data_IF_888438450701
#
_entry.id   IF_888438450701
#
_cell.length_a   1.000
_cell.length_b   1.000
_cell.length_c   1.000
_cell.angle_alpha   90.00
_cell.angle_beta   90.00
_cell.angle_gamma   90.00
#
_symmetry.space_group_name_H-M   'P 1'
#
loop_
_entity.id
_entity.type
_entity.pdbx_description
1 polymer ?
#
# COMPACT_ATOMS: atom_id res chain seq x y z
N UNK A 1 -0.82 -16.44 -4.19
CA UNK A 1 0.02 -16.07 -3.59
C UNK A 1 -0.21 -17.11 -2.40
N UNK A 2 0.58 -17.55 -1.46
CA UNK A 2 -0.04 -17.97 -0.06
C UNK A 2 0.11 -16.26 0.72
N UNK A 3 -1.11 -16.39 1.66
CA UNK A 3 -1.53 -15.19 2.72
C UNK A 3 0.08 -15.17 3.52
N UNK A 4 0.47 -16.00 3.98
CA UNK A 4 1.69 -15.84 4.66
C UNK A 4 2.75 -14.95 4.26
N UNK A 5 3.18 -14.76 2.97
CA UNK A 5 4.12 -14.16 2.02
C UNK A 5 3.50 -12.72 1.92
N UNK A 6 2.11 -12.48 1.88
CA UNK A 6 1.78 -11.22 2.05
C UNK A 6 1.94 -10.72 3.40
N UNK A 7 1.44 -11.22 4.80
CA UNK A 7 1.74 -10.93 5.66
C UNK A 7 3.25 -10.58 6.30
N UNK A 8 4.55 -11.22 5.74
CA UNK A 8 5.50 -11.01 5.64
C UNK A 8 6.03 -10.05 5.31
N UNK A 9 5.30 -9.62 3.97
CA UNK A 9 5.59 -8.27 3.31
C UNK A 9 4.75 -7.07 4.13
N UNK A 10 3.70 -6.91 4.40
CA UNK A 10 3.18 -6.39 5.91
C UNK A 10 3.91 -5.94 6.79
N UNK A 11 4.98 -6.96 7.43
CA UNK A 11 5.33 -7.00 8.45
C UNK A 11 6.75 -5.80 7.84
N UNK A 12 7.53 -6.40 7.23
CA UNK A 12 8.99 -5.69 6.46
C UNK A 12 8.82 -4.69 5.89
N UNK A 13 7.25 -4.20 5.28
CA UNK A 13 7.04 -2.57 4.95
C UNK A 13 6.88 -2.25 6.63
N UNK A 14 6.47 -2.49 7.15
CA UNK A 14 6.07 -1.68 8.37
C UNK A 14 7.52 -1.34 8.91
N UNK A 15 8.18 -2.49 9.13
CA UNK A 15 9.65 -2.25 9.97
C UNK A 15 10.21 -1.36 9.27
N UNK A 16 10.54 -1.23 7.75
CA UNK A 16 11.01 -0.22 6.95
C UNK A 16 10.44 1.29 7.15
N UNK A 17 9.10 1.30 7.48
CA UNK A 17 8.12 2.41 7.30
C UNK A 17 8.72 3.60 8.81
N UNK A 18 8.68 2.50 9.74
CA UNK A 18 8.75 2.63 11.25
C UNK A 18 10.39 3.27 11.54
N UNK A 19 11.57 2.62 10.51
CA UNK A 19 12.88 2.40 10.49
C UNK A 19 12.76 4.13 10.00
N UNK A 20 12.45 4.42 9.23
CA UNK A 20 12.31 5.75 8.72
C UNK A 20 11.69 7.33 9.20
N UNK A 21 11.42 6.82 10.22
CA UNK A 21 10.47 7.92 11.17
C UNK A 21 11.21 9.68 11.11
N UNK A 22 12.34 9.13 11.22
CA UNK A 22 12.83 10.54 11.79
C UNK A 22 13.29 10.98 9.74
N UNK A 23 13.99 10.70 9.06
CA UNK A 23 13.77 11.06 7.84
C UNK A 23 12.38 11.73 7.28
N UNK A 24 11.23 10.89 7.27
CA UNK A 24 10.01 11.47 6.76
C UNK A 24 9.47 12.45 7.75
N UNK A 25 9.82 12.69 8.79
CA UNK A 25 9.42 13.98 9.57
C UNK A 25 10.33 15.08 9.12
N UNK A 26 11.78 14.82 8.95
CA UNK A 26 12.84 16.21 8.71
C UNK A 26 12.50 16.67 6.81
N UNK A 27 11.86 15.75 6.42
CA UNK A 27 11.34 15.61 4.50
C UNK A 27 9.86 16.83 4.77
N UNK A 28 8.97 16.56 5.98
CA UNK A 28 7.34 16.66 5.99
C UNK A 28 8.12 18.67 7.01
N UNK A 29 9.16 18.75 7.37
CA UNK A 29 9.24 19.94 8.60
C UNK A 29 10.16 21.59 7.34
N UNK A 30 10.58 20.81 6.38
CA UNK A 30 10.65 21.78 5.39
C UNK A 30 9.30 22.19 4.50
N UNK A 31 8.00 21.88 4.27
CA UNK A 31 6.95 22.07 3.67
C UNK A 31 6.17 21.77 4.86
N UNK A 32 5.77 21.14 5.96
CA UNK A 32 4.72 20.76 6.69
C UNK A 32 4.86 21.25 7.77
N UNK A 33 4.06 20.50 8.62
CA UNK A 33 4.15 20.54 10.46
C UNK A 33 5.01 19.65 11.22
N UNK A 34 5.76 18.92 10.26
CA UNK A 34 6.71 17.68 11.17
C UNK A 34 6.19 16.42 11.71
N UNK A 35 5.00 16.17 11.50
CA UNK A 35 4.44 15.11 12.29
C UNK A 35 4.09 13.61 11.26
N UNK A 36 4.54 14.12 9.76
CA UNK A 36 3.89 12.76 8.83
C UNK A 36 4.93 11.26 9.44
N UNK A 37 6.41 11.36 9.58
CA UNK A 37 6.61 9.97 10.20
C UNK A 37 6.55 9.38 11.24
N UNK A 38 5.67 10.74 12.79
CA UNK A 38 5.69 10.19 13.65
C UNK A 38 3.97 9.63 13.30
N UNK A 39 3.42 10.37 12.19
CA UNK A 39 2.00 9.41 12.16
C UNK A 39 2.39 8.30 11.70
N UNK A 40 2.93 7.79 10.51
CA UNK A 40 3.50 6.75 9.86
C UNK A 40 3.61 5.97 10.52
N UNK A 41 4.46 6.29 11.51
CA UNK A 41 4.78 5.01 12.84
C UNK A 41 4.23 4.61 13.59
N UNK A 42 3.21 5.55 14.12
CA UNK A 42 1.71 5.21 14.70
C UNK A 42 1.42 4.26 13.91
N UNK A 43 0.58 4.54 12.82
CA UNK A 43 -0.54 3.64 11.87
C UNK A 43 0.29 2.29 11.77
N UNK A 44 1.99 2.10 11.43
CA UNK A 44 2.63 1.02 11.43
C UNK A 44 3.00 0.13 12.50
N UNK A 45 3.15 1.03 13.19
CA UNK A 45 2.98 0.19 14.92
C UNK A 45 1.78 -0.07 15.35
N UNK A 46 0.64 -0.05 14.84
CA UNK A 46 -0.73 -0.71 15.04
C UNK A 46 -1.14 -1.84 14.19
N UNK A 47 -0.38 -1.87 13.10
CA UNK A 47 -0.04 -2.93 12.21
C UNK A 47 0.47 -4.29 12.67
N UNK A 48 1.62 -4.00 12.90
CA UNK A 48 2.38 -4.90 13.31
C UNK A 48 1.82 -5.73 14.73
N UNK A 49 1.18 -4.77 15.37
CA UNK A 49 0.33 -5.80 17.08
C UNK A 49 -0.44 -5.99 16.07
N UNK A 50 -1.24 -6.65 14.72
CA UNK A 50 -2.27 -7.08 14.78
C UNK A 50 -1.11 -8.67 13.74
N UNK A 51 -0.23 -8.53 13.24
CA UNK A 51 0.52 -9.12 12.20
C UNK A 51 0.27 -10.99 12.78
N UNK A 52 0.34 -11.11 14.24
CA UNK A 52 0.32 -12.28 14.89
C UNK A 52 -0.97 -13.09 14.47
N UNK A 53 -1.76 -11.99 14.94
CA UNK A 53 -3.51 -12.21 14.78
C UNK A 53 -3.55 -12.39 13.21
N UNK A 54 -3.21 -11.69 12.07
CA UNK A 54 -3.22 -12.73 10.91
C UNK A 54 -2.34 -13.66 10.88
N UNK A 55 -1.53 -14.06 11.15
CA UNK A 55 -0.94 -15.39 11.36
C UNK A 55 -1.55 -16.65 12.01
N UNK A 56 -2.38 -16.39 13.10
CA UNK A 56 -2.94 -17.02 13.72
C UNK A 56 -4.33 -17.54 13.07
N UNK A 57 -4.84 -16.33 12.46
CA UNK A 57 -6.68 -16.74 11.55
C UNK A 57 -6.12 -16.56 9.64
N UNK A 58 -5.13 -16.91 9.24
CA UNK A 58 -4.39 -17.34 8.41
C UNK A 58 -5.66 -18.14 7.51
N UNK A 59 -6.00 -19.33 7.83
CA UNK A 59 -7.07 -19.54 6.87
C UNK A 59 -8.19 -19.05 6.78
N UNK A 60 -8.87 -18.65 7.64
CA UNK A 60 -9.91 -17.43 7.61
C UNK A 60 -9.59 -15.80 7.14
N UNK A 61 -8.82 -15.90 6.45
CA UNK A 61 -7.89 -14.49 5.94
C UNK A 61 -7.62 -14.67 4.67
N UNK A 62 -8.39 -14.23 3.67
CA UNK A 62 -8.46 -13.81 2.47
C UNK A 62 -7.72 -12.85 2.21
N UNK A 63 -7.02 -12.57 1.14
CA UNK A 63 -6.10 -11.54 0.96
C UNK A 63 -7.05 -10.00 0.54
N UNK A 64 -8.13 -9.71 0.36
CA UNK A 64 -8.80 -8.84 -0.02
C UNK A 64 -9.23 -8.58 1.94
N UNK A 65 -9.73 -9.53 2.28
CA UNK A 65 -9.95 -9.30 4.43
C UNK A 65 -8.96 -8.77 4.54
N UNK A 66 -7.29 -9.22 4.74
CA UNK A 66 -6.15 -8.82 5.18
C UNK A 66 -5.82 -7.03 4.96
N UNK A 67 -5.84 -7.06 3.41
CA UNK A 67 -5.48 -5.54 2.68
C UNK A 67 -7.17 -4.53 3.45
N UNK A 68 -8.00 -5.18 3.62
CA UNK A 68 -9.14 -3.91 4.33
C UNK A 68 -8.82 -3.87 5.65
N UNK A 69 -8.59 -4.74 6.34
CA UNK A 69 -7.78 -4.86 8.22
C UNK A 69 -6.98 -4.08 8.27
N UNK A 70 -6.02 -4.07 7.07
CA UNK A 70 -4.35 -3.19 7.05
C UNK A 70 -5.16 -1.90 6.91
N UNK A 71 -6.25 -1.65 6.02
CA UNK A 71 -6.30 -0.44 5.60
C UNK A 71 -7.26 0.63 6.75
N UNK A 72 -8.42 -0.22 7.29
CA UNK A 72 -8.95 0.23 8.20
C UNK A 72 -7.89 0.80 9.77
N UNK A 73 -7.28 -0.49 10.00
CA UNK A 73 -5.92 0.10 10.95
C UNK A 73 -5.51 1.35 10.83
N UNK A 74 -4.78 1.82 9.33
CA UNK A 74 -4.42 2.73 8.60
C UNK A 74 -5.17 4.16 8.81
N UNK A 75 -6.36 3.83 8.93
CA UNK A 75 -7.42 4.68 8.74
C UNK A 75 -7.98 5.30 10.16
N UNK A 76 -7.97 4.82 11.07
CA UNK A 76 -8.17 4.95 12.74
C UNK A 76 -6.56 5.20 13.40
N UNK A 77 -5.53 5.18 12.59
CA UNK A 77 -4.36 5.18 13.31
C UNK A 77 -3.34 6.40 12.82
N UNK A 78 -2.91 6.26 11.51
CA UNK A 78 -2.49 7.42 10.55
C UNK A 78 -3.10 8.88 10.87
N UNK A 79 -2.51 9.64 10.95
CA UNK A 79 -3.03 11.20 11.39
C UNK A 79 -2.72 11.88 9.93
N UNK A 80 -3.70 12.95 9.38
CA UNK A 80 -3.66 13.81 8.62
C UNK A 80 -3.77 13.38 6.81
N UNK A 81 -3.64 13.53 6.19
CA UNK A 81 -4.35 13.34 5.03
C UNK A 81 -3.97 11.83 4.73
N UNK A 82 -2.52 11.06 4.97
CA UNK A 82 -1.83 9.97 4.89
C UNK A 82 -2.49 8.83 4.93
N UNK A 83 -3.66 9.46 6.15
CA UNK A 83 -4.52 7.64 6.66
C UNK A 83 -5.11 7.38 5.89
N UNK A 84 -6.21 8.64 5.76
CA UNK A 84 -6.98 8.38 4.09
C UNK A 84 -6.33 8.03 2.97
N UNK A 85 -5.68 8.43 2.25
CA UNK A 85 -4.99 7.90 1.25
C UNK A 85 -4.58 6.66 0.99
N UNK A 86 -3.69 6.32 1.91
CA UNK A 86 -3.28 4.99 2.09
C UNK A 86 -4.19 3.99 2.21
N UNK A 87 -4.97 4.12 2.88
CA UNK A 87 -6.58 3.31 3.43
C UNK A 87 -6.99 3.22 2.31
N UNK A 88 -7.44 4.80 1.50
CA UNK A 88 -8.22 4.24 -0.11
C UNK A 88 -7.66 3.12 -0.68
N UNK A 89 -5.75 3.66 -1.21
CA UNK A 89 -5.21 2.37 -1.64
C UNK A 89 -5.56 1.14 -1.60
N UNK A 90 -4.97 0.70 -0.25
CA UNK A 90 -5.26 -0.50 0.53
C UNK A 90 -7.23 -1.11 -0.03
N UNK A 91 -8.12 -0.24 0.60
CA UNK A 91 -9.23 -0.87 -0.15
C UNK A 91 -9.71 -1.10 -1.15
N UNK A 92 -9.53 -0.34 -2.54
CA UNK A 92 -9.44 -0.70 -3.66
C UNK A 92 -8.38 -1.89 -3.85
N UNK A 93 -7.54 -2.10 -3.78
CA UNK A 93 -6.65 -3.25 -4.35
C UNK A 93 -7.38 -4.52 -3.29
N UNK A 94 -7.93 -4.35 -2.08
CA UNK A 94 -8.79 -5.18 -1.55
C UNK A 94 -9.89 -5.79 -2.65
N UNK A 95 -10.94 -4.90 -3.01
CA UNK A 95 -11.60 -4.92 -3.72
C UNK A 95 -11.30 -5.57 -5.36
N UNK A 96 -10.24 -5.37 -5.46
CA UNK A 96 -9.96 -6.05 -6.93
C UNK A 96 -9.65 -7.45 -6.65
N UNK A 97 -9.06 -7.96 -5.54
CA UNK A 97 -9.07 -9.87 -5.25
C UNK A 97 -10.38 -10.17 -4.48
N UNK A 98 -11.37 -9.17 -4.27
CA UNK A 98 -12.12 -9.37 -3.92
C UNK A 98 -12.70 -11.07 -4.92
N UNK A 99 -13.56 -12.28 -3.96
CA UNK A 99 -14.18 -13.43 -4.98
C UNK A 99 -12.77 -13.86 -5.78
N UNK A 100 -11.74 -13.55 -5.55
CA UNK A 100 -10.73 -14.35 -6.10
C UNK A 100 -10.07 -15.43 -5.51
N UNK A 101 -9.52 -16.72 -5.38
CA UNK A 101 -9.00 -17.91 -4.48
C UNK A 101 -7.22 -17.47 -5.09
N UNK A 102 -6.97 -17.03 -3.99
CA UNK A 102 -5.27 -16.85 -4.16
C UNK A 102 -4.48 -17.51 -4.61
N UNK A 103 -4.66 -18.83 -5.12
CA UNK A 103 -4.10 -19.90 -6.25
C UNK A 103 -4.20 -19.09 -8.02
N UNK A 104 -5.84 -18.46 -7.70
CA UNK A 104 -5.63 -17.85 -9.51
C UNK A 104 -5.55 -16.25 -9.94
N UNK A 105 -4.91 -15.76 -8.58
CA UNK A 105 -4.16 -14.35 -8.27
C UNK A 105 -2.96 -14.23 -9.74
N UNK A 106 -2.98 -13.96 -10.65
CA UNK A 106 -2.08 -13.50 -11.73
C UNK A 106 -1.22 -12.08 -11.69
N UNK A 107 -0.38 -11.79 -12.08
CA UNK A 107 0.48 -10.48 -13.00
C UNK A 107 -0.72 -9.67 -12.92
N UNK A 108 -2.05 -10.00 -14.31
CA UNK A 108 -2.85 -9.03 -14.73
C UNK A 108 -3.59 -8.42 -13.94
N UNK A 109 -4.06 -9.15 -12.69
CA UNK A 109 -4.93 -8.86 -11.31
C UNK A 109 -4.04 -8.55 -10.55
N UNK A 110 -2.78 -7.99 -10.19
CA UNK A 110 -1.82 -7.69 -9.65
C UNK A 110 -1.94 -6.01 -10.27
N UNK A 111 -1.18 -5.93 -11.83
CA UNK A 111 -2.02 -4.70 -12.39
C UNK A 111 -3.09 -4.14 -12.06
N UNK A 112 -3.80 -4.34 -11.85
CA UNK A 112 -5.21 -4.15 -12.01
C UNK A 112 -5.65 -3.04 -10.54
N UNK A 113 -5.32 -4.23 -9.44
CA UNK A 113 -4.74 -3.69 -8.21
C UNK A 113 -4.60 -2.06 -8.18
N UNK A 114 -3.22 -2.40 -8.60
CA UNK A 114 -2.17 -1.28 -8.66
C UNK A 114 -2.86 0.01 -8.65
N UNK A 115 -3.49 -0.24 -9.96
CA UNK A 115 -4.24 0.83 -10.92
C UNK A 115 -5.04 1.41 -10.16
N UNK A 116 -6.39 0.25 -9.29
CA UNK A 116 -7.12 0.84 -8.58
C UNK A 116 -6.81 1.41 -7.85
N UNK A 117 -5.48 1.04 -6.80
CA UNK A 117 -4.95 2.01 -5.59
C UNK A 117 -4.84 3.00 -6.29
N UNK A 118 -3.77 3.63 -7.55
CA UNK A 118 -3.26 5.00 -7.76
C UNK A 118 -4.54 6.08 -8.21
N UNK A 119 -5.47 5.28 -8.77
CA UNK A 119 -6.57 5.95 -9.14
C UNK A 119 -7.62 6.26 -8.21
N UNK A 120 -7.70 5.69 -6.76
CA UNK A 120 -8.41 5.78 -5.28
C UNK A 120 -7.48 7.10 -4.81
N UNK A 121 -5.91 7.11 -5.00
CA UNK A 121 -5.39 8.38 -4.29
C UNK A 121 -5.70 9.27 -5.34
N UNK A 122 -5.48 9.08 -6.05
CA UNK A 122 -6.09 10.73 -7.25
C UNK A 122 -7.14 11.42 -6.84
N UNK A 123 -8.55 9.96 -6.52
CA UNK A 123 -9.72 10.79 -6.67
C UNK A 123 -9.43 11.27 -4.72
N UNK A 124 -9.35 10.42 -3.97
CA UNK A 124 -9.19 10.51 -2.58
C UNK A 124 -8.24 12.24 -2.60
N UNK A 125 -7.34 12.49 -3.33
CA UNK A 125 -6.58 13.44 -2.55
C UNK A 125 -7.07 14.64 -3.57
N UNK A 126 -8.18 14.19 -4.81
CA UNK A 126 -8.33 15.37 -5.55
C UNK A 126 -6.95 16.05 -6.37
N UNK A 127 -5.96 15.55 -6.33
CA UNK A 127 -5.13 15.52 -6.88
C UNK A 127 -4.34 14.77 -8.50
N UNK A 128 -3.19 15.62 -9.38
CA UNK A 128 -3.32 15.14 -10.93
C UNK A 128 -1.68 15.66 -10.66
N UNK A 129 -0.98 14.69 -11.97
CA UNK A 129 0.32 14.76 -12.27
C UNK A 129 0.41 16.41 -12.13
N UNK A 130 1.69 16.96 -11.73
CA UNK A 130 2.35 18.38 -11.60
C UNK A 130 1.68 19.24 -10.21
N UNK A 131 0.88 18.42 -9.50
CA UNK A 131 0.34 19.14 -8.11
C UNK A 131 1.14 19.19 -7.38
N UNK A 132 2.84 18.56 -7.68
CA UNK A 132 4.11 18.52 -6.69
C UNK A 132 3.56 17.53 -5.46
N UNK A 133 2.67 16.19 -5.41
CA UNK A 133 1.96 15.28 -4.46
C UNK A 133 2.55 13.85 -5.14
N UNK A 134 2.20 13.25 -3.57
CA UNK A 134 2.79 11.47 -4.07
C UNK A 134 2.04 11.36 -5.62
N UNK A 135 1.54 11.94 -6.05
CA UNK A 135 1.16 11.41 -7.77
C UNK A 135 1.92 11.29 -8.58
N UNK A 136 2.88 12.35 -8.22
CA UNK A 136 4.27 12.79 -9.31
C UNK A 136 5.31 11.74 -9.08
N UNK A 137 5.00 11.03 -8.28
CA UNK A 137 6.31 9.66 -8.02
C UNK A 137 5.18 8.43 -8.19
N UNK A 138 3.87 8.35 -8.05
CA UNK A 138 3.08 7.14 -7.57
C UNK A 138 2.86 6.64 -9.14
N UNK A 139 2.43 7.69 -9.98
CA UNK A 139 1.73 8.04 -11.28
C UNK A 139 2.83 7.25 -12.84
N UNK A 140 3.81 7.72 -12.49
CA UNK A 140 5.29 7.01 -13.43
C UNK A 140 5.66 5.52 -13.03
N UNK A 141 5.75 5.56 -11.52
CA UNK A 141 5.75 4.22 -11.18
C UNK A 141 4.67 3.29 -11.82
N UNK A 142 3.37 3.20 -11.86
CA UNK A 142 2.49 2.36 -12.18
C UNK A 142 2.89 2.73 -13.70
N UNK A 143 3.09 3.68 -14.54
CA UNK A 143 3.25 3.57 -16.26
C UNK A 143 4.24 2.57 -15.94
N UNK A 144 5.41 2.57 -15.60
CA UNK A 144 6.37 1.37 -15.93
C UNK A 144 6.03 0.32 -15.51
N UNK A 145 5.56 0.04 -14.80
CA UNK A 145 4.92 -1.11 -14.01
C UNK A 145 4.16 -2.24 -15.16
N UNK A 146 3.05 -1.07 -15.77
CA UNK A 146 2.09 -1.37 -16.74
C UNK A 146 2.86 -2.36 -17.83
N UNK A 147 3.77 -1.16 -18.02
CA UNK A 147 4.19 -1.60 -19.55
C UNK A 147 5.26 -2.85 -19.30
N UNK A 148 6.03 -3.09 -18.37
CA UNK A 148 6.68 -4.28 -17.86
C UNK A 148 5.76 -5.09 -17.54
N UNK A 149 4.64 -5.46 -17.19
CA UNK A 149 3.90 -6.43 -17.02
C UNK A 149 3.38 -6.76 -18.36
N UNK A 150 3.02 -5.77 -19.42
CA UNK A 150 2.36 -6.07 -21.07
C UNK A 150 3.96 -7.20 -21.45
N UNK A 151 5.32 -6.63 -21.20
CA UNK A 151 6.29 -6.43 -22.38
C UNK A 151 6.80 -8.43 -21.58
N UNK A 152 6.56 -8.82 -20.26
CA UNK A 152 7.70 -9.96 -19.26
C UNK A 152 6.85 -10.53 -18.63
N UNK A 153 5.30 -10.20 -17.95
CA UNK A 153 4.55 -10.96 -16.99
C UNK A 153 5.38 -11.51 -16.01
N UNK A 154 7.06 -10.66 -15.59
CA UNK A 154 7.58 -11.54 -14.14
C UNK A 154 7.42 -10.12 -13.51
N UNK A 155 6.61 -10.24 -12.19
CA UNK A 155 6.34 -9.85 -11.34
C UNK A 155 7.69 -8.90 -10.57
N UNK A 156 8.63 -10.29 -10.47
CA UNK A 156 9.43 -9.28 -9.73
C UNK A 156 10.35 -8.02 -10.70
N UNK A 157 10.53 -8.35 -12.08
CA UNK A 157 11.04 -7.48 -13.02
C UNK A 157 10.23 -6.37 -12.95
N UNK A 158 8.50 -6.44 -13.29
CA UNK A 158 7.74 -5.19 -13.52
C UNK A 158 8.11 -4.68 -12.07
N UNK A 159 8.21 -4.78 -11.13
CA UNK A 159 8.23 -4.17 -9.38
C UNK A 159 10.36 -3.07 -9.07
N UNK A 160 11.02 -3.75 -10.42
CA UNK A 160 12.16 -3.17 -10.75
C UNK A 160 12.35 -2.12 -11.53
N UNK A 161 11.32 -2.04 -12.77
CA UNK A 161 11.55 -1.09 -13.91
C UNK A 161 10.05 0.09 -13.30
N UNK A 162 9.46 -0.57 -12.60
CA UNK A 162 8.30 0.39 -11.93
C UNK A 162 8.67 1.80 -10.96
#
# INVERSE_FOLDING_TARGET
MKNDRVIDVLDEIAKIVIAHEEELTDLDRAIGDGDHGLNLKRGFDAVMAKVDYFRENEDNMDLSKLLNETAMTLLSTVGGASGPLYATALMKMAKAFRDKNEGDIDIDDIEYAVKEAVEGIKQRGNASVGDKTMVDTIEPFYAAFKKAVQEDKNLKKSFAEG
#
